data_IF_331687880048
#
_entry.id   IF_331687880048
#
_cell.length_a   1.000
_cell.length_b   1.000
_cell.length_c   1.000
_cell.angle_alpha   90.00
_cell.angle_beta   90.00
_cell.angle_gamma   90.00
#
_symmetry.space_group_name_H-M   'P 1'
#
loop_
_entity.id
_entity.type
_entity.pdbx_description
1 polymer ?
#
# COMPACT_ATOMS: atom_id res chain seq x y z
N UNK A 1 3.24 -28.34 24.48
CA UNK A 1 2.69 -27.36 22.59
C UNK A 1 3.70 -25.93 22.86
N UNK A 2 4.36 -25.82 21.25
CA UNK A 2 5.45 -24.61 21.52
C UNK A 2 4.01 -23.88 21.38
N UNK A 3 4.01 -22.47 21.83
CA UNK A 3 3.43 -21.34 21.65
C UNK A 3 3.69 -20.81 20.30
N UNK A 4 1.92 -20.73 19.81
CA UNK A 4 1.72 -20.27 18.59
C UNK A 4 2.15 -19.31 18.23
N UNK A 5 2.96 -18.80 17.22
CA UNK A 5 3.69 -17.68 16.62
C UNK A 5 2.59 -16.65 16.56
N UNK A 6 3.05 -15.09 17.14
CA UNK A 6 2.60 -14.25 16.50
C UNK A 6 1.90 -14.01 14.99
N UNK A 7 1.00 -13.39 14.81
CA UNK A 7 0.70 -12.98 12.94
C UNK A 7 1.50 -11.97 12.89
N UNK A 8 2.17 -12.16 11.48
CA UNK A 8 2.06 -10.58 10.93
C UNK A 8 1.60 -10.55 8.98
N UNK A 9 0.81 -9.77 8.58
CA UNK A 9 0.70 -9.14 7.21
C UNK A 9 1.55 -9.35 5.98
N UNK A 10 1.09 -9.66 4.63
CA UNK A 10 1.38 -9.17 4.06
C UNK A 10 1.17 -8.48 2.68
N UNK A 11 1.14 -7.34 2.18
CA UNK A 11 0.44 -7.23 0.82
C UNK A 11 1.58 -6.03 0.23
N UNK A 12 0.61 -5.98 -1.42
CA UNK A 12 1.27 -5.67 -2.27
C UNK A 12 0.46 -4.36 -2.66
N UNK A 13 0.71 -3.11 -2.96
CA UNK A 13 0.49 -2.46 -3.79
C UNK A 13 0.43 -2.72 -5.02
N UNK A 14 -0.26 -3.18 -6.12
CA UNK A 14 -0.35 -3.13 -7.40
C UNK A 14 -0.32 -2.01 -8.34
N UNK A 15 0.42 -1.01 -7.90
CA UNK A 15 0.35 0.16 -9.04
C UNK A 15 0.96 -0.38 -10.01
N UNK A 16 0.45 -0.15 -11.01
CA UNK A 16 0.64 0.08 -12.62
C UNK A 16 1.82 0.89 -12.85
N UNK A 17 2.72 0.99 -14.08
CA UNK A 17 3.61 1.75 -14.82
C UNK A 17 2.97 3.17 -14.76
N UNK A 18 1.80 3.11 -15.50
CA UNK A 18 0.80 4.16 -15.35
C UNK A 18 0.73 4.95 -14.92
N UNK A 19 1.13 4.81 -13.48
CA UNK A 19 0.38 5.52 -12.46
C UNK A 19 2.00 6.24 -11.82
N UNK A 20 2.72 5.38 -11.85
CA UNK A 20 4.28 6.19 -11.50
C UNK A 20 4.62 6.87 -12.38
N UNK A 21 4.78 7.11 -13.84
CA UNK A 21 4.69 7.93 -14.68
C UNK A 21 4.11 9.40 -14.89
N UNK A 22 2.34 8.76 -14.19
CA UNK A 22 1.62 9.83 -13.81
C UNK A 22 1.84 10.75 -12.47
N UNK A 23 2.35 9.82 -11.60
CA UNK A 23 3.09 10.96 -10.44
C UNK A 23 4.10 11.39 -10.97
N UNK A 24 4.95 11.05 -11.91
CA UNK A 24 6.14 11.47 -11.71
C UNK A 24 6.07 12.86 -12.45
N UNK A 25 4.81 12.60 -13.33
CA UNK A 25 4.71 14.01 -14.07
C UNK A 25 5.74 13.64 -15.74
N UNK A 26 5.34 12.75 -16.01
CA UNK A 26 6.08 12.14 -17.44
C UNK A 26 4.97 11.95 -18.27
N UNK A 27 5.25 12.15 -19.26
CA UNK A 27 4.16 11.98 -20.63
C UNK A 27 3.35 10.61 -20.89
N UNK A 28 2.18 10.49 -21.41
CA UNK A 28 2.44 9.33 -22.14
C UNK A 28 1.74 8.11 -21.13
N UNK A 29 1.23 8.46 -19.67
CA UNK A 29 0.52 7.74 -18.75
C UNK A 29 -0.44 7.53 -19.80
N UNK A 30 -1.36 8.84 -19.98
CA UNK A 30 -2.86 8.78 -20.40
C UNK A 30 -3.19 7.20 -21.28
N UNK A 31 -2.06 6.80 -22.33
CA UNK A 31 -2.32 5.57 -23.05
C UNK A 31 -2.86 4.37 -22.02
N UNK A 32 -2.36 4.35 -20.32
CA UNK A 32 -2.29 3.39 -19.64
C UNK A 32 -1.34 1.98 -20.19
N UNK A 33 -0.05 2.81 -19.69
CA UNK A 33 0.65 1.30 -20.13
C UNK A 33 1.04 0.82 -18.81
N UNK A 34 1.15 -0.84 -19.21
CA UNK A 34 1.23 -1.55 -18.40
C UNK A 34 2.55 -2.71 -17.94
N UNK A 35 3.04 -3.29 -17.17
CA UNK A 35 3.99 -4.26 -16.74
C UNK A 35 3.12 -5.23 -15.85
N UNK A 36 1.86 -5.49 -15.65
CA UNK A 36 1.10 -6.46 -15.13
C UNK A 36 1.26 -7.78 -15.81
N UNK A 37 1.53 -8.44 -17.11
CA UNK A 37 1.93 -9.27 -17.40
C UNK A 37 3.68 -10.07 -17.75
N UNK A 38 4.42 -8.91 -17.28
CA UNK A 38 5.99 -9.35 -16.36
C UNK A 38 5.50 -9.83 -15.39
N UNK A 39 5.63 -8.67 -14.40
CA UNK A 39 5.20 -8.61 -12.28
C UNK A 39 4.28 -9.38 -12.46
N UNK A 40 3.13 -9.89 -12.40
CA UNK A 40 2.12 -10.73 -12.28
C UNK A 40 2.60 -12.43 -12.01
N UNK A 41 3.04 -12.85 -13.06
CA UNK A 41 3.49 -13.70 -12.93
C UNK A 41 5.01 -14.27 -12.48
N UNK A 42 5.70 -13.43 -12.40
CA UNK A 42 7.08 -13.60 -11.52
C UNK A 42 7.00 -13.26 -9.68
N UNK A 43 5.69 -12.52 -9.37
CA UNK A 43 5.66 -12.05 -7.97
C UNK A 43 4.66 -13.35 -7.30
N UNK A 44 4.01 -13.99 -8.28
CA UNK A 44 2.54 -15.21 -8.27
C UNK A 44 3.77 -16.43 -8.23
N UNK A 45 5.01 -16.62 -8.47
CA UNK A 45 6.02 -17.49 -9.34
C UNK A 45 6.94 -17.55 -7.80
N UNK A 46 7.06 -15.95 -7.25
CA UNK A 46 7.95 -16.02 -6.08
C UNK A 46 7.23 -16.49 -4.53
N UNK A 47 5.95 -15.82 -4.76
CA UNK A 47 5.24 -16.35 -3.46
C UNK A 47 4.49 -18.27 -3.54
N UNK A 48 4.49 -18.75 -4.41
CA UNK A 48 4.12 -20.43 -4.80
C UNK A 48 5.38 -20.75 -3.95
N UNK A 49 6.60 -20.47 -4.68
CA UNK A 49 7.63 -21.05 -4.15
C UNK A 49 8.00 -21.32 -2.69
N UNK A 50 7.45 -20.41 -1.93
CA UNK A 50 7.18 -20.08 -0.60
C UNK A 50 6.23 -20.60 0.02
N UNK A 51 5.17 -20.99 -0.61
CA UNK A 51 3.78 -21.48 0.02
C UNK A 51 3.21 -20.47 0.75
N UNK A 52 3.36 -19.22 0.59
CA UNK A 52 2.28 -18.03 0.95
C UNK A 52 1.92 -17.33 -0.18
N UNK A 53 0.57 -17.04 0.80
CA UNK A 53 -0.40 -16.24 0.04
C UNK A 53 -0.71 -14.76 0.79
N UNK A 54 -0.40 -13.60 0.25
CA UNK A 54 -0.85 -11.90 0.52
C UNK A 54 -1.67 -11.38 -0.10
N UNK A 55 -1.91 -10.26 0.27
CA UNK A 55 -2.94 -9.24 0.20
C UNK A 55 -2.81 -8.39 -1.31
N UNK A 56 -3.40 -8.26 -2.64
CA UNK A 56 -3.30 -7.49 -3.84
C UNK A 56 -3.75 -6.23 -3.31
N UNK A 57 -3.22 -4.98 -3.32
CA UNK A 57 -4.72 -4.08 -3.41
C UNK A 57 -4.38 -3.87 -5.04
N UNK A 58 -5.21 -3.86 -5.88
CA UNK A 58 -5.84 -3.58 -7.31
C UNK A 58 -6.11 -2.52 -7.58
N UNK A 59 -6.01 -1.30 -8.27
CA UNK A 59 -6.49 -0.45 -9.39
C UNK A 59 -7.99 -0.82 -9.96
N UNK A 60 -8.69 0.45 -9.55
CA UNK A 60 -9.61 -0.22 -10.65
C UNK A 60 -9.77 0.36 -11.78
N UNK A 61 -9.12 1.49 -12.44
CA UNK A 61 -8.67 1.85 -13.66
C UNK A 61 -7.89 0.86 -14.34
N UNK A 62 -7.08 -0.28 -13.78
CA UNK A 62 -6.62 -1.61 -14.24
C UNK A 62 -7.39 -2.63 -15.08
N UNK A 63 -8.39 -2.79 -13.66
CA UNK A 63 -9.31 -4.04 -13.76
C UNK A 63 -10.04 -3.62 -14.67
N UNK A 64 -10.30 -2.37 -14.95
CA UNK A 64 -11.34 -2.00 -16.34
C UNK A 64 -11.11 -2.01 -17.43
N UNK A 65 -9.52 -2.27 -17.51
CA UNK A 65 -8.80 -2.44 -18.93
C UNK A 65 -8.52 -3.93 -19.46
N UNK A 66 -9.27 -4.69 -20.09
CA UNK A 66 -8.91 -5.84 -21.19
C UNK A 66 -7.57 -6.33 -21.32
N UNK A 67 -6.37 -5.51 -21.44
CA UNK A 67 -5.29 -5.87 -21.33
C UNK A 67 -4.93 -6.56 -20.65
N UNK A 68 -5.46 -6.55 -18.98
CA UNK A 68 -4.95 -6.96 -17.56
C UNK A 68 -5.90 -8.03 -17.01
N UNK A 69 -6.79 -7.98 -18.07
CA UNK A 69 -7.76 -9.00 -16.96
C UNK A 69 -6.93 -10.58 -16.77
N UNK A 70 -6.50 -11.24 -17.63
CA UNK A 70 -5.94 -12.00 -17.42
C UNK A 70 -4.60 -12.32 -16.43
N UNK A 71 -3.93 -11.09 -16.39
CA UNK A 71 -3.06 -10.85 -14.88
C UNK A 71 -3.86 -10.94 -13.51
N UNK A 72 -4.74 -10.10 -13.87
CA UNK A 72 -5.23 -9.73 -12.62
C UNK A 72 -6.10 -11.02 -11.84
N UNK A 73 -6.51 -11.79 -13.00
CA UNK A 73 -7.71 -13.23 -12.94
C UNK A 73 -6.63 -14.11 -12.08
N UNK A 74 -5.54 -14.29 -12.39
CA UNK A 74 -4.25 -15.16 -12.14
C UNK A 74 -4.07 -15.22 -10.70
N UNK A 75 -4.06 -13.47 -10.21
CA UNK A 75 -3.70 -13.23 -9.05
C UNK A 75 -5.00 -13.87 -8.09
N UNK A 76 -6.47 -14.12 -8.72
CA UNK A 76 -7.26 -14.75 -7.48
C UNK A 76 -7.02 -15.93 -7.46
N UNK A 77 -7.22 -16.60 -8.79
CA UNK A 77 -6.97 -18.18 -9.11
C UNK A 77 -5.67 -18.55 -8.22
N UNK A 78 -4.51 -17.90 -7.83
CA UNK A 78 -3.42 -18.57 -7.05
C UNK A 78 -3.88 -18.57 -5.73
N UNK A 79 -4.91 -18.12 -5.47
CA UNK A 79 -5.65 -18.19 -3.60
C UNK A 79 -5.27 -16.79 -3.16
N UNK A 80 -4.66 -15.79 -3.74
CA UNK A 80 -4.39 -14.60 -2.77
C UNK A 80 -5.62 -13.40 -2.60
N UNK A 81 -5.38 -12.73 -1.61
CA UNK A 81 -6.54 -12.11 -1.15
C UNK A 81 -6.62 -10.83 -2.01
N UNK A 82 -7.16 -10.40 -2.84
CA UNK A 82 -7.96 -9.39 -3.41
C UNK A 82 -8.52 -7.69 -2.74
N UNK A 83 -7.47 -6.67 -2.65
CA UNK A 83 -8.32 -5.30 -1.99
C UNK A 83 -8.19 -4.37 -2.92
N UNK A 84 -9.01 -3.47 -2.58
CA UNK A 84 -9.85 -2.29 -3.42
C UNK A 84 -8.25 -0.65 -3.20
N UNK A 85 -7.93 -0.46 -4.61
CA UNK A 85 -6.62 0.67 -4.61
C UNK A 85 -7.32 1.77 -5.10
N UNK A 86 -8.43 1.99 -5.18
CA UNK A 86 -9.24 3.14 -5.62
C UNK A 86 -9.64 3.01 -7.19
N UNK A 87 -10.26 3.36 -7.54
CA UNK A 87 -10.61 3.41 -9.36
C UNK A 87 -9.40 4.46 -9.88
N UNK A 88 -8.95 5.51 -10.07
CA UNK A 88 -8.17 6.30 -10.66
C UNK A 88 -6.54 6.45 -9.73
N UNK A 89 -6.49 5.77 -8.80
CA UNK A 89 -5.33 5.86 -8.11
C UNK A 89 -4.39 7.37 -7.62
N UNK A 90 -5.56 8.23 -7.39
CA UNK A 90 -4.98 9.74 -6.73
C UNK A 90 -4.46 9.84 -5.62
N UNK A 91 -3.28 9.84 -5.46
CA UNK A 91 -2.66 9.96 -3.80
C UNK A 91 -3.40 10.94 -3.00
N UNK A 92 -3.93 12.13 -3.70
CA UNK A 92 -5.09 13.40 -3.20
C UNK A 92 -6.51 12.88 -2.57
N UNK A 93 -6.56 11.52 -3.10
CA UNK A 93 -8.32 11.06 -2.79
C UNK A 93 -8.54 11.69 -1.20
N UNK A 94 -7.96 11.94 -0.33
CA UNK A 94 -8.18 12.81 1.43
C UNK A 94 -9.28 14.02 0.61
N UNK A 95 -8.99 14.36 -0.76
CA UNK A 95 -9.51 15.98 -0.71
C UNK A 95 -10.80 15.51 -1.08
N UNK A 96 -11.39 14.54 -2.16
CA UNK A 96 -12.67 14.25 -2.62
C UNK A 96 -13.76 14.56 -1.92
N UNK A 97 -14.32 15.15 -2.40
CA UNK A 97 -15.85 15.06 -1.19
C UNK A 97 -16.65 13.55 -1.27
N UNK A 98 -17.61 13.48 -0.65
CA UNK A 98 -18.12 12.13 -0.21
C UNK A 98 -18.44 11.55 -1.68
N UNK A 99 -19.39 12.31 -2.12
CA UNK A 99 -19.59 11.52 -3.67
C UNK A 99 -18.80 11.15 -4.33
N UNK A 100 -17.51 11.81 -4.89
CA UNK A 100 -16.48 11.48 -5.74
C UNK A 100 -16.00 10.16 -4.90
N UNK A 101 -15.53 9.91 -3.22
CA UNK A 101 -15.03 9.01 -2.96
C UNK A 101 -15.95 7.63 -3.02
N UNK A 102 -17.29 7.52 -2.85
CA UNK A 102 -18.60 6.62 -2.86
C UNK A 102 -18.30 6.57 -4.17
N UNK A 103 -17.77 7.34 -5.46
CA UNK A 103 -18.15 7.08 -7.22
C UNK A 103 -16.62 6.30 -7.07
N UNK A 104 -15.52 6.82 -6.51
CA UNK A 104 -14.23 5.74 -7.03
C UNK A 104 -14.19 4.64 -6.26
N UNK A 105 -14.84 4.30 -5.30
CA UNK A 105 -14.53 3.05 -4.28
C UNK A 105 -15.40 2.29 -5.37
N UNK A 106 -17.11 2.53 -5.49
CA UNK A 106 -18.07 1.65 -6.36
C UNK A 106 -17.53 1.20 -7.95
N UNK A 107 -16.43 2.20 -8.73
CA UNK A 107 -16.00 1.87 -9.43
C UNK A 107 -15.16 0.74 -9.75
N UNK A 108 -14.18 1.34 -8.58
CA UNK A 108 -13.11 -0.19 -8.59
C UNK A 108 -13.87 -1.01 -8.14
N UNK A 109 -14.72 -1.20 -6.96
CA UNK A 109 -15.29 -2.74 -6.18
C UNK A 109 -15.97 -3.29 -7.53
N UNK A 110 -16.90 -2.76 -8.49
CA UNK A 110 -17.00 -3.45 -10.05
C UNK A 110 -16.58 -4.03 -10.63
N UNK A 111 -15.00 -2.87 -11.21
CA UNK A 111 -14.01 -3.77 -11.94
C UNK A 111 -13.22 -4.78 -11.86
N UNK A 112 -13.01 -4.45 -9.92
CA UNK A 112 -12.40 -5.41 -9.69
C UNK A 112 -13.11 -6.62 -9.36
N UNK A 113 -13.75 -7.00 -9.08
CA UNK A 113 -14.83 -8.22 -9.09
C UNK A 113 -15.01 -8.82 -9.92
N UNK A 114 -15.10 -8.41 -11.06
CA UNK A 114 -15.50 -8.73 -12.77
C UNK A 114 -13.87 -9.34 -13.15
N UNK A 115 -12.72 -8.56 -12.96
CA UNK A 115 -11.66 -9.09 -13.31
C UNK A 115 -11.18 -10.03 -12.22
N UNK A 116 -11.65 -10.51 -11.34
CA UNK A 116 -11.09 -11.29 -10.25
C UNK A 116 -11.67 -12.17 -9.78
N UNK A 117 -13.29 -12.17 -9.75
CA UNK A 117 -14.17 -13.21 -9.39
C UNK A 117 -14.16 -12.68 -7.65
N UNK A 118 -13.64 -12.09 -6.68
CA UNK A 118 -13.53 -11.92 -5.68
C UNK A 118 -14.17 -10.08 -5.66
N UNK A 119 -14.71 -10.38 -4.54
CA UNK A 119 -15.45 -8.91 -3.82
C UNK A 119 -14.29 -8.41 -2.81
N UNK A 120 -13.61 -7.25 -3.31
CA UNK A 120 -12.80 -6.77 -2.28
C UNK A 120 -13.19 -6.45 -1.12
N UNK A 121 -12.84 -6.56 0.30
CA UNK A 121 -13.13 -6.54 1.72
C UNK A 121 -12.80 -5.18 2.59
N UNK A 122 -11.20 -5.26 1.82
CA UNK A 122 -9.93 -4.51 2.36
C UNK A 122 -9.84 -3.16 1.51
N UNK A 123 -9.42 -2.02 2.18
CA UNK A 123 -9.15 -0.80 1.62
C UNK A 123 -7.58 -0.35 1.45
N UNK A 124 -7.03 0.24 0.54
CA UNK A 124 -5.69 0.93 0.99
C UNK A 124 -6.21 2.04 -0.41
N UNK A 125 -5.69 3.46 0.60
CA UNK A 125 -5.49 4.76 -0.35
C UNK A 125 -4.25 4.39 -1.01
N UNK A 126 -4.27 4.74 -2.44
CA UNK A 126 -3.08 5.52 -3.26
C UNK A 126 -2.37 6.07 -2.00
N UNK A 127 -0.70 6.15 -2.48
CA UNK A 127 0.09 7.26 -1.33
C UNK A 127 -0.61 7.34 0.25
N UNK A 128 -1.01 6.14 0.70
CA UNK A 128 -1.59 6.54 2.21
C UNK A 128 -2.74 7.52 2.17
N UNK A 129 -3.54 7.95 1.50
CA UNK A 129 -4.77 8.45 1.24
C UNK A 129 -5.75 8.57 2.36
N UNK A 130 -6.06 9.19 3.50
CA UNK A 130 -7.22 8.87 3.79
C UNK A 130 -7.68 10.12 4.53
N UNK A 131 -9.23 9.90 4.57
CA UNK A 131 -9.94 11.30 5.12
C UNK A 131 -11.23 10.69 5.83
N UNK A 132 -11.44 11.53 6.61
CA UNK A 132 -12.80 11.33 6.96
C UNK A 132 -14.08 10.70 6.47
N UNK A 133 -14.32 11.03 5.00
CA UNK A 133 -15.38 10.88 4.35
C UNK A 133 -14.67 9.15 3.42
N UNK A 134 -13.78 8.91 3.34
CA UNK A 134 -12.88 7.85 2.45
C UNK A 134 -13.46 6.40 4.18
N UNK A 135 -13.49 6.94 5.32
CA UNK A 135 -13.66 5.80 6.43
C UNK A 135 -15.30 5.37 6.70
N UNK A 136 -15.86 6.59 6.42
CA UNK A 136 -17.19 6.73 6.66
C UNK A 136 -17.92 5.78 5.22
N UNK A 137 -17.49 6.14 3.73
CA UNK A 137 -18.02 5.31 2.86
C UNK A 137 -17.21 4.30 2.73
N UNK A 138 -16.17 3.75 3.05
CA UNK A 138 -15.66 2.21 3.63
C UNK A 138 -17.02 1.25 4.54
N UNK A 139 -17.23 2.10 5.56
CA UNK A 139 -18.10 1.86 6.55
C UNK A 139 -19.17 1.12 6.15
N UNK A 140 -20.09 2.51 5.01
CA UNK A 140 -21.29 2.21 4.94
C UNK A 140 -21.35 1.14 3.44
N UNK A 141 -20.27 0.91 3.09
CA UNK A 141 -20.04 -0.42 1.68
C UNK A 141 -19.56 -1.51 2.77
N UNK A 142 -19.64 -1.59 3.48
CA UNK A 142 -19.51 -3.06 4.56
C UNK A 142 -18.11 -3.40 4.52
N UNK A 143 -16.66 -2.42 4.29
CA UNK A 143 -15.55 -2.50 4.29
C UNK A 143 -14.96 -3.64 6.02
N UNK A 144 -14.52 -4.38 5.76
CA UNK A 144 -13.82 -5.35 6.73
C UNK A 144 -12.64 -3.96 7.42
N UNK A 145 -11.52 -3.99 6.91
CA UNK A 145 -10.41 -3.87 7.43
C UNK A 145 -10.08 -1.87 6.22
N UNK A 146 -9.32 -0.89 6.67
CA UNK A 146 -8.43 -0.55 5.93
C UNK A 146 -6.91 -0.42 6.34
N UNK A 147 -6.44 -0.02 5.65
CA UNK A 147 -4.53 -0.17 6.00
C UNK A 147 -4.19 1.25 5.13
N UNK A 148 -4.59 1.86 5.10
CA UNK A 148 -3.93 3.67 4.63
C UNK A 148 -3.53 4.22 5.35
N UNK A 149 -2.60 4.06 6.60
CA UNK A 149 -1.91 4.81 7.62
C UNK A 149 -0.83 4.18 7.36
N UNK A 150 0.63 4.89 7.21
CA UNK A 150 1.58 4.97 7.53
C UNK A 150 2.29 5.98 8.51
N UNK A 151 2.12 5.35 10.04
CA UNK A 151 2.87 6.17 11.09
C UNK A 151 3.96 6.13 10.92
N UNK A 152 4.59 7.64 10.25
CA UNK A 152 6.10 8.25 10.08
C UNK A 152 6.02 9.39 10.50
N UNK A 153 7.19 9.87 10.58
CA UNK A 153 7.51 11.27 10.66
C UNK A 153 8.04 11.95 9.43
N UNK A 154 8.19 10.95 8.68
CA UNK A 154 9.09 11.08 7.58
C UNK A 154 8.63 11.90 6.34
N UNK A 155 7.48 11.99 6.58
CA UNK A 155 6.34 12.63 5.03
C UNK A 155 7.01 13.63 4.54
N UNK A 156 6.92 14.74 5.46
CA UNK A 156 7.97 16.15 4.96
C UNK A 156 9.16 15.96 4.19
N UNK A 157 9.83 14.83 4.65
CA UNK A 157 10.84 14.73 4.06
C UNK A 157 11.15 14.12 2.28
N UNK A 158 9.87 12.89 2.76
CA UNK A 158 9.49 12.53 1.28
C UNK A 158 9.44 13.12 0.36
N UNK A 159 8.06 14.18 1.07
CA UNK A 159 7.93 15.13 0.13
C UNK A 159 8.69 16.01 -0.33
N UNK A 160 9.50 16.82 0.21
CA UNK A 160 10.51 17.44 -0.34
C UNK A 160 11.44 16.46 -1.37
N UNK A 161 11.82 15.34 -1.23
CA UNK A 161 12.55 14.81 -2.23
C UNK A 161 11.86 14.82 -3.67
N UNK A 162 10.45 14.25 -3.17
CA UNK A 162 9.73 13.94 -4.67
C UNK A 162 9.57 15.37 -4.98
N UNK A 163 9.12 16.38 -4.58
CA UNK A 163 9.30 17.62 -5.66
C UNK A 163 10.85 17.93 -6.04
N UNK A 164 11.74 17.56 -5.71
CA UNK A 164 13.54 17.53 -6.32
C UNK A 164 13.54 16.41 -7.66
N UNK A 165 12.62 15.60 -7.38
CA UNK A 165 13.28 14.76 -8.59
C UNK A 165 11.74 14.60 -9.24
N UNK A 166 10.88 14.72 -8.89
CA UNK A 166 9.44 14.85 -10.26
C UNK A 166 9.40 15.89 -11.35
N UNK A 167 9.07 15.93 -12.37
CA UNK A 167 9.28 16.09 -13.57
C UNK A 167 7.85 17.26 -13.82
N UNK A 168 7.67 18.46 -12.92
CA UNK A 168 6.24 18.92 -12.56
C UNK A 168 6.21 20.45 -12.91
N UNK A 169 5.02 20.98 -13.07
CA UNK A 169 4.80 22.41 -13.94
C UNK A 169 4.83 23.27 -12.35
N UNK A 170 4.77 24.22 -11.95
CA UNK A 170 4.29 25.40 -11.15
C UNK A 170 2.82 25.08 -10.68
N UNK A 171 1.83 24.93 -11.76
CA UNK A 171 0.07 24.39 -11.32
C UNK A 171 0.14 22.95 -10.39
N UNK A 172 0.79 22.06 -11.17
CA UNK A 172 0.95 20.58 -10.27
C UNK A 172 1.85 20.34 -9.19
N UNK A 173 2.75 21.18 -8.82
CA UNK A 173 3.43 21.42 -7.80
C UNK A 173 2.86 22.25 -6.56
N UNK A 174 1.67 22.90 -6.80
CA UNK A 174 0.72 23.58 -6.15
C UNK A 174 -0.16 22.50 -5.61
N UNK A 175 -1.09 21.55 -6.30
CA UNK A 175 -1.88 20.81 -6.38
C UNK A 175 -1.35 20.10 -5.35
N UNK A 176 -0.33 19.24 -5.80
CA UNK A 176 0.12 18.53 -5.04
C UNK A 176 1.16 18.47 -3.78
N UNK A 177 0.92 19.62 -2.95
CA UNK A 177 1.42 20.14 -1.87
C UNK A 177 1.19 19.18 -0.51
N UNK A 178 -0.32 18.53 -0.88
CA UNK A 178 -0.72 17.90 0.04
C UNK A 178 -0.22 16.30 0.57
N UNK A 179 0.59 16.00 -0.74
CA UNK A 179 0.83 14.48 -0.53
C UNK A 179 2.15 14.37 0.53
N UNK A 180 2.18 13.18 1.46
CA UNK A 180 3.08 12.16 1.91
C UNK A 180 2.65 13.15 3.26
N UNK A 181 1.53 13.01 3.72
CA UNK A 181 1.06 13.69 5.00
C UNK A 181 1.83 14.85 6.14
N UNK A 182 1.46 15.26 6.65
CA UNK A 182 2.22 16.20 7.64
C UNK A 182 3.09 15.12 8.79
N UNK A 183 4.04 15.62 9.56
CA UNK A 183 4.43 15.09 10.44
C UNK A 183 3.33 14.28 11.32
N UNK A 184 2.51 15.02 11.80
CA UNK A 184 1.54 14.31 12.57
C UNK A 184 0.98 12.69 12.39
N UNK A 185 1.22 12.46 11.50
CA UNK A 185 0.88 10.96 10.60
C UNK A 185 1.78 10.37 11.36
N UNK A 186 3.19 10.33 11.85
CA UNK A 186 4.31 9.88 12.94
C UNK A 186 3.40 9.68 14.29
N UNK A 187 2.16 10.17 14.62
CA UNK A 187 1.73 10.55 15.89
C UNK A 187 0.57 9.42 16.15
N UNK A 188 -0.11 9.12 14.67
CA UNK A 188 -0.66 7.51 14.92
C UNK A 188 -0.45 6.13 15.21
N UNK A 189 -1.29 5.40 15.76
CA UNK A 189 -1.09 4.54 16.36
C UNK A 189 0.31 3.37 15.01
N UNK A 190 0.91 2.36 15.90
CA UNK A 190 1.30 1.77 15.09
C UNK A 190 0.75 0.37 15.11
N UNK A 191 -0.08 0.23 16.05
CA UNK A 191 -0.57 -1.29 16.02
C UNK A 191 -1.54 -0.50 15.45
N UNK A 192 -2.73 -1.86 15.20
CA UNK A 192 -4.15 -2.26 14.93
C UNK A 192 -4.97 -1.68 15.72
N UNK A 193 -6.19 -0.74 15.45
CA UNK A 193 -7.27 -0.27 16.00
C UNK A 193 -8.42 0.19 15.32
N UNK A 194 -9.82 0.50 15.95
CA UNK A 194 -10.29 0.24 15.33
C UNK A 194 -11.20 1.86 15.27
N UNK A 195 -11.58 2.19 13.56
CA UNK A 195 -12.39 3.77 13.68
C UNK A 195 -13.87 3.80 14.40
N UNK A 196 -13.88 4.81 15.21
CA UNK A 196 -15.07 5.27 15.79
C UNK A 196 -15.98 5.69 14.68
N UNK A 197 -16.65 5.01 14.33
CA UNK A 197 -18.17 5.14 13.17
C UNK A 197 -19.31 5.36 13.64
N UNK A 198 -19.74 5.30 15.08
CA UNK A 198 -21.41 5.28 15.39
C UNK A 198 -21.76 3.51 14.78
N UNK A 199 -21.06 2.74 14.51
CA UNK A 199 -21.89 1.50 13.83
C UNK A 199 -20.82 0.30 14.68
N UNK A 200 -20.86 -0.54 13.11
CA UNK A 200 -19.91 -1.44 12.97
C UNK A 200 -18.59 -0.96 12.64
N UNK A 201 -17.48 -0.70 13.12
CA UNK A 201 -16.89 -0.06 13.10
C UNK A 201 -15.62 -0.75 12.26
N UNK A 202 -14.63 -0.25 11.88
CA UNK A 202 -13.85 -1.00 10.37
C UNK A 202 -12.62 -0.58 11.12
N UNK A 203 -11.85 -1.81 11.13
CA UNK A 203 -10.25 -2.09 11.64
C UNK A 203 -9.62 -1.64 10.86
N UNK A 204 -8.73 -0.72 11.37
CA UNK A 204 -7.48 -0.51 10.73
C UNK A 204 -6.17 -1.19 10.82
N UNK A 205 -5.54 -1.40 9.31
CA UNK A 205 -3.97 -1.90 9.77
C UNK A 205 -3.11 -1.34 9.45
N UNK A 206 -1.99 -0.43 10.14
CA UNK A 206 -1.31 0.50 9.67
C UNK A 206 -0.29 -0.49 9.33
N UNK A 207 0.24 0.44 7.81
CA UNK A 207 2.13 -0.85 7.24
C UNK A 207 3.10 -0.05 8.10
N UNK A 208 3.29 -0.85 9.02
CA UNK A 208 4.21 -1.24 9.95
C UNK A 208 5.72 -0.49 9.64
N UNK A 209 6.00 0.99 10.76
CA UNK A 209 7.32 1.42 10.92
C UNK A 209 7.99 0.53 12.13
N UNK A 210 9.09 0.81 11.80
CA UNK A 210 10.12 0.24 13.19
C UNK A 210 9.56 1.29 14.32
N UNK A 211 9.27 0.35 15.46
CA UNK A 211 8.60 1.06 16.49
C UNK A 211 9.22 1.88 17.71
N UNK A 212 8.91 2.76 17.94
CA UNK A 212 9.29 4.14 18.97
C UNK A 212 10.11 5.19 17.56
N UNK A 213 11.27 4.83 16.25
CA UNK A 213 11.55 5.64 16.02
C UNK A 213 10.36 6.05 14.86
N UNK A 214 9.50 5.53 14.61
CA UNK A 214 8.32 5.36 13.17
C UNK A 214 9.11 5.77 12.09
N UNK A 215 10.31 4.93 11.50
CA UNK A 215 11.17 4.91 10.10
C UNK A 215 10.45 3.74 9.32
N UNK A 216 9.97 4.21 8.10
CA UNK A 216 9.59 3.26 6.97
C UNK A 216 10.15 1.49 7.33
N UNK A 217 9.84 0.89 6.98
CA UNK A 217 10.49 -0.63 7.02
C UNK A 217 9.89 -1.74 6.06
N UNK A 218 8.89 -0.92 4.84
CA UNK A 218 8.50 -1.77 4.03
C UNK A 218 9.55 -1.93 3.34
N UNK A 219 9.76 -3.00 1.96
CA UNK A 219 10.58 -3.56 1.63
C UNK A 219 11.13 -2.56 0.51
N UNK A 220 10.56 -1.45 -0.15
CA UNK A 220 11.09 -0.74 -0.98
C UNK A 220 12.30 0.15 -0.53
N UNK A 221 11.93 0.48 0.88
CA UNK A 221 12.88 1.40 1.67
C UNK A 221 14.05 0.40 1.66
N UNK A 222 13.84 -1.29 2.51
CA UNK A 222 14.84 -2.25 2.03
C UNK A 222 15.94 -1.73 1.31
N UNK A 223 15.23 -2.41 -0.14
CA UNK A 223 16.07 -2.08 -1.30
C UNK A 223 16.59 -1.03 -1.19
N UNK A 224 16.37 0.21 -1.02
CA UNK A 224 17.27 1.36 -0.63
C UNK A 224 18.48 1.26 -0.30
N UNK A 225 18.08 0.70 1.27
CA UNK A 225 19.49 0.55 2.15
C UNK A 225 19.75 -0.47 1.71
N UNK A 226 19.34 -1.22 1.16
CA UNK A 226 20.45 -2.59 0.02
C UNK A 226 21.37 -2.01 -0.88
N UNK A 227 21.13 -0.75 -1.67
CA UNK A 227 21.67 -0.04 -2.58
C UNK A 227 23.56 0.45 -1.64
N UNK A 228 23.16 0.57 -0.72
CA UNK A 228 24.61 0.80 0.40
C UNK A 228 25.05 -0.59 0.85
N UNK A 229 24.81 -1.69 1.33
CA UNK A 229 24.97 -2.44 1.86
C UNK A 229 23.62 -3.66 1.82
N UNK A 230 23.72 -5.02 1.54
CA UNK A 230 22.28 -5.88 2.15
C UNK A 230 22.78 -6.31 3.08
N UNK A 231 23.67 -6.71 4.00
CA UNK A 231 23.47 -6.65 5.54
C UNK A 231 22.83 -5.67 6.15
N UNK A 232 23.03 -4.54 5.95
CA UNK A 232 22.98 -3.10 6.38
C UNK A 232 20.70 -3.03 6.51
N UNK A 233 20.57 -3.60 5.34
CA UNK A 233 18.95 -3.83 5.47
C UNK A 233 18.21 -4.62 6.33
N UNK A 234 19.41 -5.70 6.17
CA UNK A 234 19.06 -7.01 6.73
C UNK A 234 19.07 -6.66 8.25
N UNK A 235 20.13 -5.92 8.69
CA UNK A 235 19.87 -5.69 9.92
C UNK A 235 19.35 -5.10 10.43
N UNK A 236 19.25 -3.52 9.90
CA UNK A 236 18.08 -2.69 9.89
C UNK A 236 16.68 -3.33 10.68
N UNK A 237 16.42 -4.50 9.45
CA UNK A 237 14.98 -5.02 9.32
C UNK A 237 14.95 -6.27 10.94
N UNK A 238 16.42 -7.05 10.89
CA UNK A 238 15.99 -7.72 12.55
C UNK A 238 15.99 -6.16 13.36
N UNK A 239 16.26 -5.04 13.80
CA UNK A 239 15.93 -4.44 14.36
C UNK A 239 14.89 -4.20 14.70
N UNK A 240 13.96 -3.77 13.49
CA UNK A 240 12.62 -3.22 13.62
C UNK A 240 11.80 -4.75 13.65
N UNK A 241 12.18 -5.54 13.66
CA UNK A 241 11.76 -7.30 14.37
C UNK A 241 11.27 -7.37 15.56
N UNK A 242 13.00 -7.18 16.37
CA UNK A 242 12.94 -6.68 17.78
C UNK A 242 12.44 -6.35 18.27
N UNK A 243 12.04 -5.09 17.36
CA UNK A 243 11.09 -3.83 18.60
C UNK A 243 9.65 -3.87 18.58
N UNK A 244 9.57 -4.51 17.26
CA UNK A 244 7.84 -5.17 17.16
C UNK A 244 7.52 -6.14 18.02
N UNK A 245 8.69 -6.90 18.08
CA UNK A 245 8.16 -7.91 19.85
C UNK A 245 8.10 -7.51 20.75
N UNK A 246 9.38 -6.42 20.59
CA UNK A 246 9.37 -6.14 22.55
C UNK A 246 8.05 -4.89 22.68
N UNK A 247 7.45 -4.39 21.86
CA UNK A 247 6.65 -3.43 21.82
C UNK A 247 5.23 -4.11 21.80
N UNK A 248 5.11 -5.76 21.26
CA UNK A 248 3.65 -6.52 20.70
C UNK A 248 2.93 -5.20 19.60
N UNK A 249 4.16 -5.46 18.23
CA UNK A 249 3.50 -5.13 17.30
C UNK A 249 3.34 -6.18 16.12
N UNK A 250 2.34 -6.64 15.79
CA UNK A 250 1.87 -7.25 14.93
C UNK A 250 2.07 -6.59 13.58
N UNK A 251 3.61 -6.85 12.49
CA UNK A 251 3.75 -6.52 11.31
C UNK A 251 3.00 -6.71 10.18
N UNK A 252 2.80 -5.38 9.71
CA UNK A 252 2.16 -5.49 8.45
C UNK A 252 3.14 -4.98 7.20
N UNK A 253 3.80 -6.02 6.27
CA UNK A 253 4.55 -5.86 5.79
C UNK A 253 4.31 -5.24 4.38
N UNK A 254 4.55 -4.21 4.09
CA UNK A 254 4.15 -3.65 2.04
C UNK A 254 5.24 -3.69 1.12
N UNK A 255 4.84 -4.15 -0.07
CA UNK A 255 5.74 -4.59 -1.20
C UNK A 255 4.84 -3.81 -2.32
N UNK A 256 6.04 -3.49 -3.44
CA UNK A 256 5.01 -2.66 -4.53
C UNK A 256 5.64 -4.27 -5.23
N UNK A 257 5.32 -3.02 -6.53
CA UNK A 257 5.83 -4.59 -8.49
C UNK A 257 7.66 -4.06 -8.58
N UNK A 258 8.13 -2.79 -8.16
CA UNK A 258 9.50 -2.02 -8.62
C UNK A 258 10.32 -2.95 -7.22
N UNK A 259 9.36 -4.00 -6.54
CA UNK A 259 10.73 -4.52 -5.83
C UNK A 259 10.84 -5.90 -6.33
N UNK A 260 10.03 -6.00 -7.51
CA UNK A 260 10.25 -7.20 -8.07
C UNK A 260 10.62 -7.23 -9.89
N UNK A 261 10.92 -5.89 -10.41
CA UNK A 261 11.40 -4.93 -11.66
C UNK A 261 12.47 -4.61 -11.21
N UNK A 262 13.41 -4.42 -12.42
CA UNK A 262 14.42 -3.79 -12.88
C UNK A 262 14.34 -2.76 -13.86
N UNK A 263 15.52 -2.07 -14.33
CA UNK A 263 15.42 -1.19 -15.19
C UNK A 263 15.45 -1.87 -16.36
N UNK A 264 15.56 -3.20 -16.87
CA UNK A 264 15.74 -3.90 -18.49
C UNK A 264 14.31 -4.46 -18.93
N UNK A 265 13.90 -4.87 -17.52
CA UNK A 265 12.16 -4.73 -17.59
C UNK A 265 11.31 -3.47 -17.80
N UNK A 266 11.97 -2.12 -17.60
CA UNK A 266 10.51 -1.41 -17.40
C UNK A 266 11.71 -0.35 -17.53
N UNK A 267 12.57 0.75 -18.70
CA UNK A 267 13.40 1.56 -18.41
C UNK A 267 12.78 2.90 -18.52
N UNK A 268 11.28 3.12 -18.63
CA UNK A 268 10.54 3.96 -18.13
C UNK A 268 10.52 4.43 -16.74
N UNK A 269 10.75 3.92 -15.85
CA UNK A 269 10.99 4.00 -14.55
C UNK A 269 12.27 3.84 -14.05
N UNK A 270 13.67 3.60 -14.32
CA UNK A 270 14.98 3.89 -14.38
C UNK A 270 15.03 4.98 -13.59
N UNK A 271 13.96 6.41 -13.44
CA UNK A 271 14.30 7.18 -12.33
C UNK A 271 14.28 7.26 -11.30
N UNK A 272 13.35 5.73 -10.44
CA UNK A 272 13.79 5.47 -9.23
C UNK A 272 15.19 4.37 -8.87
N UNK A 273 15.73 5.37 -7.66
CA UNK A 273 17.04 4.50 -7.80
C UNK A 273 17.19 3.02 -7.47
N UNK A 274 15.72 2.83 -6.90
CA UNK A 274 16.25 0.65 -6.78
C UNK A 274 15.96 0.53 -8.24
N UNK A 275 15.69 0.73 -9.04
CA UNK A 275 15.28 0.20 -10.87
C UNK A 275 16.82 -0.05 -11.24
N UNK A 276 17.94 0.53 -10.78
CA UNK A 276 19.31 0.20 -11.29
C UNK A 276 19.69 -1.09 -10.27
N UNK A 277 19.32 -1.57 -9.60
CA UNK A 277 19.64 -2.91 -8.33
C UNK A 277 18.95 -4.17 -9.96
N UNK A 278 19.68 -5.12 -10.62
CA UNK A 278 19.01 -5.99 -10.92
C UNK A 278 18.05 -7.40 -10.28
N UNK A 279 16.36 -7.25 -11.11
CA UNK A 279 15.91 -7.89 -10.00
C UNK A 279 15.86 -9.63 -9.77
N UNK A 280 17.05 -9.76 -9.71
CA UNK A 280 17.38 -10.92 -9.44
C UNK A 280 18.28 -10.81 -8.16
N UNK A 281 19.11 -9.69 -7.61
CA UNK A 281 19.31 -8.85 -6.36
C UNK A 281 18.47 -8.62 -5.51
N UNK A 282 17.09 -8.28 -6.00
CA UNK A 282 16.20 -7.94 -5.17
C UNK A 282 15.65 -9.01 -5.09
N UNK A 283 15.73 -9.93 -5.65
CA UNK A 283 14.48 -11.04 -5.37
C UNK A 283 15.33 -11.98 -4.33
N UNK A 284 16.51 -11.89 -4.09
CA UNK A 284 17.16 -12.14 -2.75
C UNK A 284 17.37 -11.41 -1.49
N UNK A 285 17.03 -9.83 -1.56
CA UNK A 285 16.88 -9.34 -0.76
C UNK A 285 15.60 -9.39 -0.11
N UNK A 286 14.09 -9.21 -0.92
CA UNK A 286 12.74 -9.48 -0.47
C UNK A 286 13.00 -11.02 0.08
N UNK A 287 13.74 -12.49 -0.35
CA UNK A 287 13.45 -13.51 -0.06
C UNK A 287 14.12 -13.70 1.32
N UNK A 288 15.16 -12.88 1.92
CA UNK A 288 15.73 -12.86 3.02
C UNK A 288 14.98 -12.11 3.83
N UNK A 289 14.47 -10.83 3.48
CA UNK A 289 13.44 -9.86 4.91
C UNK A 289 12.48 -11.21 4.93
N UNK A 290 11.30 -12.19 4.35
CA UNK A 290 10.39 -12.48 4.21
C UNK A 290 10.84 -13.64 5.02
N UNK A 291 11.88 -14.57 4.81
CA UNK A 291 12.37 -15.52 5.57
C UNK A 291 12.67 -14.70 7.39
N UNK A 292 12.81 -13.77 7.64
CA UNK A 292 13.61 -13.41 8.86
C UNK A 292 11.99 -12.84 9.31
N UNK A 293 10.99 -12.86 8.62
CA UNK A 293 9.92 -12.53 9.17
C UNK A 293 8.85 -13.78 9.32
N UNK A 294 9.33 -14.73 8.19
CA UNK A 294 8.61 -15.96 8.88
C UNK A 294 9.22 -16.63 9.86
N UNK A 295 10.17 -16.53 10.41
CA UNK A 295 11.27 -17.41 11.29
C UNK A 295 10.15 -16.63 12.82
N UNK A 296 9.65 -15.31 12.69
CA UNK A 296 9.44 -14.83 14.00
C UNK A 296 8.09 -14.75 14.14
N UNK A 297 6.94 -14.70 13.15
CA UNK A 297 5.94 -14.32 12.99
C UNK A 297 5.08 -16.06 11.95
N UNK A 298 3.47 -16.30 11.83
CA UNK A 298 2.89 -17.04 11.12
C UNK A 298 2.60 -15.54 9.75
N UNK A 299 3.06 -16.01 8.74
CA UNK A 299 2.50 -15.15 7.75
C UNK A 299 0.82 -15.26 7.39
N UNK A 300 0.33 -14.18 6.95
CA UNK A 300 -1.00 -14.34 7.05
C UNK A 300 -1.69 -13.00 5.81
N UNK A 301 -2.91 -13.43 5.21
CA UNK A 301 -3.31 -11.93 4.50
C UNK A 301 -3.81 -10.84 5.40
N UNK A 302 -4.34 -9.70 5.12
CA UNK A 302 -4.56 -8.54 5.79
C UNK A 302 -6.20 -8.89 6.27
N UNK A 303 -6.60 -9.84 5.60
CA UNK A 303 -8.49 -9.69 5.84
C UNK A 303 -8.19 -11.10 6.90
N UNK A 304 -7.34 -11.71 6.95
CA UNK A 304 -7.03 -12.75 8.55
C UNK A 304 -6.51 -11.75 9.75
N UNK A 305 -5.56 -11.15 9.26
CA UNK A 305 -5.00 -10.12 10.08
C UNK A 305 -6.07 -9.29 10.63
N UNK A 306 -7.02 -8.53 10.19
CA UNK A 306 -8.14 -8.21 10.46
C UNK A 306 -9.23 -9.02 11.35
N UNK A 307 -9.83 -10.15 10.75
CA UNK A 307 -10.00 -10.99 11.77
C UNK A 307 -9.65 -11.49 12.56
N UNK A 308 -8.44 -11.62 13.21
CA UNK A 308 -8.16 -11.70 14.62
C UNK A 308 -7.95 -10.82 15.14
N UNK A 309 -7.34 -9.70 14.63
CA UNK A 309 -7.68 -8.51 15.01
C UNK A 309 -9.00 -7.68 15.88
N UNK A 310 -10.13 -8.37 15.09
CA UNK A 310 -11.30 -7.86 15.67
C UNK A 310 -12.17 -8.15 16.30
N UNK A 311 -11.14 -9.66 17.48
CA UNK A 311 -11.77 -10.64 18.49
C UNK A 311 -11.09 -9.99 19.68
N UNK A 312 -10.01 -9.17 19.32
CA UNK A 312 -9.78 -8.30 20.30
C UNK A 312 -10.48 -7.64 21.28
N UNK A 313 -10.85 -7.83 23.00
CA UNK A 313 -11.76 -7.23 23.27
C UNK A 313 -11.57 -5.56 23.49
N UNK A 314 -10.47 -5.18 23.91
CA UNK A 314 -9.78 -4.16 24.29
C UNK A 314 -9.36 -3.34 22.95
N UNK A 315 -9.35 -3.41 22.10
CA UNK A 315 -8.79 -3.30 20.76
C UNK A 315 -9.25 -1.28 21.08
N UNK A 316 -7.65 -0.83 20.92
CA UNK A 316 -7.90 0.64 20.78
C UNK A 316 -8.71 1.63 19.72
N UNK A 317 -9.46 2.15 20.08
CA UNK A 317 -10.54 3.21 19.23
C UNK A 317 -10.22 4.67 19.32
N UNK A 318 -9.92 4.62 17.51
CA UNK A 318 -9.74 6.08 17.55
C UNK A 318 -10.70 6.88 16.65
N UNK A 319 -10.84 8.00 16.81
CA UNK A 319 -11.97 9.19 16.42
C UNK A 319 -11.41 9.47 15.10
N UNK A 320 -12.37 9.25 13.59
CA UNK A 320 -11.86 10.09 12.49
C UNK A 320 -11.46 11.01 12.47
N UNK A 321 -11.65 12.11 13.15
CA UNK A 321 -11.87 13.97 13.40
C UNK A 321 -10.67 14.15 13.30
N UNK A 322 -9.18 13.63 13.95
CA UNK A 322 -8.11 14.11 13.14
C UNK A 322 -8.11 13.74 11.86
N UNK A 323 -8.86 13.30 11.08
CA UNK A 323 -8.72 13.69 9.59
C UNK A 323 -9.59 15.13 9.13
N UNK A 324 -10.55 15.69 9.71
CA UNK A 324 -10.98 16.55 9.15
C UNK A 324 -9.93 18.08 8.79
N UNK A 325 -8.77 17.99 8.70
CA UNK A 325 -8.27 19.70 9.09
C UNK A 325 -7.86 19.82 7.84
N UNK A 326 -8.23 19.69 6.42
CA UNK A 326 -8.17 20.23 5.33
C UNK A 326 -9.14 20.22 4.14
N UNK A 327 -10.37 20.47 3.89
CA UNK A 327 -11.62 20.30 3.17
C UNK A 327 -11.64 21.67 2.69
N UNK A 328 -10.65 22.57 2.78
CA UNK A 328 -10.60 24.08 2.14
C UNK A 328 -9.87 24.47 0.40
N UNK A 329 -9.60 22.89 -0.23
CA UNK A 329 -8.90 23.02 -1.41
C UNK A 329 -10.45 22.45 -2.24
N UNK A 330 -11.12 23.08 -2.94
CA UNK A 330 -11.66 22.65 -4.34
C UNK A 330 -10.55 22.65 -5.29
N UNK A 331 -10.42 21.33 -5.81
CA UNK A 331 -9.87 21.33 -7.25
C UNK A 331 -10.99 21.52 -8.43
N UNK A 332 -11.02 21.92 -9.69
CA UNK A 332 -11.46 22.16 -10.70
C UNK A 332 -11.49 20.67 -10.45
N UNK A 333 -12.70 20.20 -11.62
CA UNK A 333 -13.01 19.04 -12.29
C UNK A 333 -11.77 18.54 -13.04
N UNK A 334 -11.34 17.68 -12.97
CA UNK A 334 -9.87 17.19 -14.10
C UNK A 334 -10.87 17.02 -15.46
N UNK A 335 -10.37 16.83 -16.43
CA UNK A 335 -10.94 16.25 -17.93
C UNK A 335 -11.44 14.44 -16.97
N UNK A 336 -13.01 14.62 -17.46
CA UNK A 336 -12.94 13.05 -17.49
C UNK A 336 -13.28 12.89 -18.92
N UNK A 337 -12.46 11.38 -19.38
CA UNK A 337 -13.03 10.90 -20.25
C UNK A 337 -14.65 10.18 -20.48
#
# INVERSE_FOLDING_TARGET
>A
MKPRKPIASMSLDLDNKWSYLKTHGSQGWESFPTYLDVVVPRVLSFFKGRNLTITFFIVGQDAALEKNQEALAAISRAGHEIGNHSFHHEPWLHLYSEGQIESELARAEEHIERATEQKPVGFRGPGFSLSHATVKSLVRRGYLYDASTLPTYLGPLARAYYFMTAKLSPQEKRERKALFGPFSEGLRPIKPYRWQTGGRGLIEIPVTTMPVFKVPIHVSYLLYLSLLAPALALSYFRTALALCRLTHVQPSLLLHPLDFLDSDDVQDLSFFPAMKLPSEKKLEVVSAVIGLLANEYTLVTLRQHALEVSQIPDLAVVKPRLLEQRSSYRMAPGPHP
#
